data_IF_995259236068
#
_entry.id   IF_995259236068
#
_cell.length_a   1.000
_cell.length_b   1.000
_cell.length_c   1.000
_cell.angle_alpha   90.00
_cell.angle_beta   90.00
_cell.angle_gamma   90.00
#
_symmetry.space_group_name_H-M   'P 1'
#
loop_
_entity.id
_entity.type
_entity.pdbx_description
1 polymer ?
#
# COMPACT_ATOMS: atom_id res chain seq x y z
N UNK A 1 14.66 -11.16 -13.78
CA UNK A 1 13.69 -10.59 -13.96
C UNK A 1 12.18 -10.19 -12.94
N UNK A 2 11.71 -8.98 -12.86
CA UNK A 2 10.86 -8.47 -11.79
C UNK A 2 9.65 -8.92 -12.30
N UNK A 3 9.10 -10.06 -11.07
CA UNK A 3 7.68 -10.44 -11.15
C UNK A 3 6.50 -9.52 -11.90
N UNK A 4 5.93 -9.66 -12.40
CA UNK A 4 4.51 -9.12 -12.52
C UNK A 4 3.66 -8.57 -11.00
N UNK A 5 3.54 -7.39 -10.19
CA UNK A 5 2.19 -7.57 -9.24
C UNK A 5 1.29 -6.99 -9.75
N UNK A 6 0.30 -6.59 -8.97
CA UNK A 6 -0.93 -5.77 -8.70
C UNK A 6 -0.63 -4.76 -9.39
N UNK A 7 0.39 -3.79 -8.32
CA UNK A 7 1.07 -2.56 -8.66
C UNK A 7 1.40 -2.25 -10.04
N UNK A 8 1.70 -2.93 -10.44
CA UNK A 8 2.79 -2.75 -11.60
C UNK A 8 1.87 -2.81 -13.04
N UNK A 9 0.78 -3.58 -12.61
CA UNK A 9 -0.26 -3.32 -13.81
C UNK A 9 -0.48 -2.26 -14.35
N UNK A 10 -0.50 -1.50 -13.03
CA UNK A 10 -1.09 0.44 -13.27
C UNK A 10 0.14 1.35 -14.28
N UNK A 11 0.88 1.01 -14.58
CA UNK A 11 2.41 1.31 -15.02
C UNK A 11 1.41 1.78 -16.52
N UNK A 12 1.74 1.21 -17.14
CA UNK A 12 0.67 0.85 -18.32
C UNK A 12 -0.29 1.83 -18.18
N UNK A 13 -1.17 1.87 -18.07
CA UNK A 13 -2.42 2.80 -17.84
C UNK A 13 -1.97 4.72 -17.37
N UNK A 14 -0.88 4.62 -16.60
CA UNK A 14 -0.56 5.99 -16.39
C UNK A 14 0.14 6.29 -17.25
N UNK A 15 0.93 5.78 -18.07
CA UNK A 15 1.92 5.99 -19.06
C UNK A 15 1.29 6.31 -20.21
N UNK A 16 0.01 5.85 -20.31
CA UNK A 16 -0.82 6.14 -21.96
C UNK A 16 -1.19 7.40 -21.49
N UNK A 17 -1.88 7.66 -19.80
CA UNK A 17 -2.44 8.98 -19.51
C UNK A 17 -1.55 10.20 -19.66
N UNK A 18 -0.45 10.21 -19.40
CA UNK A 18 0.56 10.87 -19.28
C UNK A 18 1.16 11.25 -20.59
N UNK A 19 1.28 10.32 -21.39
CA UNK A 19 1.88 10.58 -22.92
C UNK A 19 0.84 11.12 -23.71
N UNK A 20 -0.71 10.42 -24.21
CA UNK A 20 -1.65 11.17 -24.35
C UNK A 20 -2.02 12.57 -24.42
N UNK A 21 -1.68 13.29 -22.99
CA UNK A 21 -1.86 14.76 -22.50
C UNK A 21 -0.84 15.45 -22.78
N UNK A 22 0.36 14.79 -23.43
CA UNK A 22 1.32 15.49 -23.75
C UNK A 22 1.39 15.94 -25.38
N UNK A 23 0.92 14.56 -25.84
CA UNK A 23 0.37 14.92 -27.31
C UNK A 23 -0.39 15.37 -27.54
N UNK A 24 -1.89 15.81 -26.71
CA UNK A 24 -3.10 16.48 -27.25
C UNK A 24 -2.61 17.90 -27.01
N UNK A 25 -1.46 18.32 -25.93
CA UNK A 25 -0.75 19.84 -26.01
C UNK A 25 -0.13 20.18 -27.43
N UNK A 26 0.63 19.38 -27.77
CA UNK A 26 1.65 19.40 -28.76
C UNK A 26 0.14 19.59 -29.88
N UNK A 27 -0.12 18.82 -30.20
CA UNK A 27 -1.49 18.85 -31.24
C UNK A 27 -2.35 20.36 -31.37
N UNK A 28 -2.81 20.42 -30.42
CA UNK A 28 -3.90 21.18 -29.96
C UNK A 28 -2.81 22.95 -30.22
N UNK A 29 -1.73 22.87 -30.08
CA UNK A 29 -0.65 24.05 -30.16
C UNK A 29 -0.41 24.25 -31.57
N UNK A 30 -0.19 23.18 -32.34
CA UNK A 30 -0.05 23.15 -33.79
C UNK A 30 -0.99 23.58 -34.59
N UNK A 31 -2.14 23.04 -34.40
CA UNK A 31 -3.20 23.31 -34.91
C UNK A 31 -3.65 24.74 -34.83
N UNK A 32 -3.23 25.31 -33.26
CA UNK A 32 -3.17 26.99 -33.24
C UNK A 32 -2.98 27.66 -34.29
N UNK A 33 -1.25 27.19 -34.60
CA UNK A 33 -0.56 27.72 -35.61
C UNK A 33 -0.92 28.23 -36.66
N UNK A 34 -1.32 26.71 -37.48
CA UNK A 34 -1.81 26.56 -38.84
C UNK A 34 -2.97 27.06 -39.00
N UNK A 35 -3.55 27.45 -37.93
CA UNK A 35 -5.37 28.27 -38.22
C UNK A 35 -4.87 29.74 -37.69
N UNK A 36 -3.78 30.40 -37.54
CA UNK A 36 -2.99 31.74 -37.37
C UNK A 36 -2.45 32.31 -38.72
N UNK A 37 -2.28 31.25 -39.80
CA UNK A 37 -2.15 30.90 -41.10
C UNK A 37 -0.77 30.54 -41.10
N UNK A 38 0.13 30.07 -40.15
CA UNK A 38 1.63 29.73 -40.32
C UNK A 38 1.93 28.54 -41.16
N UNK A 39 3.25 29.11 -42.04
CA UNK A 39 3.39 27.30 -42.56
C UNK A 39 3.41 26.26 -41.88
N UNK A 40 3.27 24.83 -42.18
CA UNK A 40 3.40 23.73 -41.65
C UNK A 40 4.77 23.24 -41.10
N UNK A 41 5.38 23.96 -41.29
CA UNK A 41 6.98 23.55 -40.73
C UNK A 41 7.06 24.89 -39.58
N UNK A 42 7.10 26.16 -39.66
CA UNK A 42 6.85 27.28 -38.98
C UNK A 42 6.10 26.65 -38.03
N UNK A 43 5.33 25.89 -37.82
CA UNK A 43 4.12 25.86 -36.74
C UNK A 43 4.59 24.51 -36.39
N UNK A 44 5.02 23.87 -36.64
CA UNK A 44 5.68 22.83 -36.14
C UNK A 44 6.99 23.35 -34.56
N UNK A 45 7.88 24.13 -35.61
CA UNK A 45 8.95 25.38 -34.78
C UNK A 45 8.93 25.75 -33.79
N UNK A 46 7.40 26.60 -34.15
CA UNK A 46 6.63 27.67 -32.61
C UNK A 46 6.42 26.97 -32.08
N UNK A 47 5.28 25.59 -32.03
CA UNK A 47 4.97 24.55 -31.54
C UNK A 47 5.93 24.22 -30.23
N UNK A 48 7.11 24.05 -30.94
CA UNK A 48 8.39 23.01 -30.07
C UNK A 48 8.86 24.37 -29.48
N UNK A 49 9.23 25.44 -30.00
CA UNK A 49 9.84 26.15 -28.99
C UNK A 49 8.59 27.09 -27.47
N UNK A 50 7.64 26.90 -27.95
CA UNK A 50 6.74 26.93 -26.53
C UNK A 50 6.51 25.76 -25.83
N UNK A 51 6.70 24.70 -26.13
CA UNK A 51 6.36 23.47 -25.38
C UNK A 51 7.26 22.28 -25.08
N UNK A 52 8.46 22.42 -25.76
CA UNK A 52 9.48 22.12 -25.07
C UNK A 52 9.78 22.29 -23.18
N UNK A 53 10.03 23.39 -23.33
CA UNK A 53 10.27 23.85 -21.81
C UNK A 53 8.91 23.20 -20.66
N UNK A 54 7.69 23.26 -20.87
CA UNK A 54 7.06 22.77 -20.45
C UNK A 54 6.54 21.76 -19.96
N UNK A 55 7.10 20.69 -21.21
CA UNK A 55 7.00 19.38 -21.57
C UNK A 55 8.33 18.90 -20.30
N UNK A 56 9.35 19.61 -20.37
CA UNK A 56 10.24 18.78 -20.01
C UNK A 56 10.31 19.07 -18.57
N UNK A 57 9.47 20.07 -17.86
CA UNK A 57 9.77 20.49 -16.28
C UNK A 57 8.46 19.87 -15.75
N UNK A 58 7.27 19.60 -17.02
CA UNK A 58 6.50 18.51 -16.17
C UNK A 58 6.86 17.01 -16.13
N UNK A 59 7.44 16.34 -17.28
CA UNK A 59 8.06 15.09 -17.21
C UNK A 59 9.26 15.58 -15.98
N UNK A 60 9.92 16.11 -15.71
CA UNK A 60 10.84 15.66 -14.86
C UNK A 60 10.40 15.66 -13.07
N UNK A 61 9.20 16.59 -13.12
CA UNK A 61 8.47 17.07 -11.36
C UNK A 61 7.90 15.43 -11.65
N UNK A 62 7.19 14.56 -12.46
CA UNK A 62 6.65 13.66 -12.13
C UNK A 62 7.22 12.38 -12.34
N UNK A 63 8.30 12.77 -13.12
CA UNK A 63 9.63 11.61 -12.56
C UNK A 63 10.32 11.52 -10.88
N UNK A 64 10.26 12.63 -11.04
CA UNK A 64 11.16 12.67 -9.79
C UNK A 64 9.79 12.31 -8.22
N UNK A 65 8.61 12.65 -8.60
CA UNK A 65 7.65 12.28 -7.67
C UNK A 65 8.01 10.67 -8.04
N UNK A 66 7.68 9.71 -8.97
CA UNK A 66 7.84 8.39 -9.14
C UNK A 66 8.83 7.77 -8.45
N UNK A 67 10.32 8.77 -8.50
CA UNK A 67 11.44 8.27 -7.48
C UNK A 67 11.17 8.08 -6.45
N UNK A 68 10.64 9.25 -5.68
CA UNK A 68 10.48 8.92 -4.65
C UNK A 68 9.75 8.03 -3.79
N UNK A 69 9.15 7.06 -4.62
CA UNK A 69 9.15 5.82 -3.85
C UNK A 69 10.10 4.96 -4.17
N UNK A 70 11.15 5.06 -4.47
CA UNK A 70 12.11 4.05 -3.66
C UNK A 70 12.95 3.96 -2.55
N UNK A 71 11.96 5.07 -2.15
CA UNK A 71 12.38 5.54 -0.07
C UNK A 71 11.12 3.94 0.40
N UNK A 72 10.46 3.52 -0.32
CA UNK A 72 8.93 2.68 0.41
C UNK A 72 10.08 1.59 0.79
N UNK A 73 10.14 0.94 1.83
CA UNK A 73 10.74 -0.64 1.81
C UNK A 73 9.84 -1.87 1.26
N UNK A 74 8.80 -1.74 0.59
CA UNK A 74 7.91 -2.41 0.17
C UNK A 74 8.31 -2.61 -1.57
N UNK A 75 8.80 -3.80 -2.18
CA UNK A 75 9.54 -4.01 -3.41
C UNK A 75 9.01 -3.46 -4.40
N UNK A 76 6.95 -3.84 -4.38
CA UNK A 76 6.27 -3.91 -5.69
C UNK A 76 6.20 -2.49 -5.81
N UNK A 77 6.37 -1.13 -4.82
CA UNK A 77 6.22 -0.24 -4.87
C UNK A 77 7.21 0.29 -5.36
N UNK A 78 8.35 -0.33 -4.79
CA UNK A 78 9.65 0.63 -5.74
C UNK A 78 10.05 0.04 -7.02
N UNK A 79 9.42 -1.00 -7.50
CA UNK A 79 9.72 -1.30 -9.07
C UNK A 79 8.35 -0.63 -9.45
N UNK A 80 7.10 -0.09 -9.04
CA UNK A 80 6.13 0.41 -9.69
C UNK A 80 7.04 2.15 -10.04
N UNK A 81 7.53 2.80 -8.74
CA UNK A 81 7.95 3.86 -9.19
C UNK A 81 8.98 4.11 -10.13
N UNK A 82 10.64 2.92 -10.07
CA UNK A 82 11.36 3.22 -10.87
C UNK A 82 10.87 3.29 -12.53
N UNK A 83 10.11 2.21 -13.12
CA UNK A 83 9.58 2.09 -14.59
C UNK A 83 8.22 3.00 -14.87
N UNK A 84 7.75 3.16 -13.70
CA UNK A 84 6.65 4.89 -13.89
C UNK A 84 7.60 5.46 -14.47
N UNK A 85 8.95 6.07 -13.51
CA UNK A 85 9.60 7.50 -13.50
C UNK A 85 10.29 6.78 -14.81
N UNK A 86 10.98 5.50 -15.53
CA UNK A 86 11.48 5.44 -16.49
C UNK A 86 10.82 5.22 -17.87
N UNK A 87 9.51 5.15 -17.93
CA UNK A 87 8.14 5.41 -18.37
C UNK A 87 7.81 6.60 -18.73
N UNK A 88 7.77 7.44 -17.84
CA UNK A 88 7.53 9.17 -18.19
C UNK A 88 8.82 9.74 -18.59
N UNK A 89 10.20 9.47 -18.64
CA UNK A 89 10.87 9.86 -19.85
C UNK A 89 11.59 9.43 -21.07
N UNK A 90 10.44 8.35 -20.96
CA UNK A 90 10.59 8.04 -22.21
C UNK A 90 9.39 8.90 -22.91
N UNK A 91 8.35 8.55 -22.71
CA UNK A 91 7.51 9.50 -23.35
C UNK A 91 7.42 10.71 -23.40
N UNK A 92 8.31 11.94 -22.57
CA UNK A 92 8.30 12.94 -22.70
C UNK A 92 9.12 12.51 -24.00
N UNK A 93 10.26 11.99 -23.98
CA UNK A 93 11.35 12.36 -25.57
C UNK A 93 10.15 11.32 -26.90
N UNK A 94 9.72 10.89 -26.58
CA UNK A 94 8.60 10.34 -27.82
C UNK A 94 7.96 11.64 -28.07
N UNK A 95 7.68 12.32 -27.13
CA UNK A 95 6.38 13.48 -27.40
C UNK A 95 7.03 14.56 -28.21
N UNK A 96 8.93 14.89 -28.08
CA UNK A 96 9.43 16.18 -28.17
C UNK A 96 10.13 15.61 -29.69
N UNK A 97 10.18 14.30 -29.74
CA UNK A 97 11.07 13.79 -31.25
C UNK A 97 9.75 13.05 -32.20
N UNK A 98 9.06 12.12 -31.64
CA UNK A 98 8.44 11.50 -32.73
C UNK A 98 7.00 12.57 -33.08
N UNK A 99 6.26 12.93 -32.09
CA UNK A 99 5.20 14.01 -32.59
C UNK A 99 5.58 14.89 -33.67
N UNK A 100 6.47 15.48 -33.25
CA UNK A 100 6.53 16.13 -34.61
C UNK A 100 7.38 16.06 -35.79
N UNK A 101 8.02 14.43 -35.74
CA UNK A 101 8.25 13.32 -36.98
C UNK A 101 7.67 13.24 -37.93
N UNK A 102 6.23 12.73 -37.44
CA UNK A 102 4.64 12.38 -37.45
C UNK A 102 4.27 13.75 -38.28
N UNK A 103 4.16 14.32 -37.61
CA UNK A 103 3.35 16.23 -37.72
C UNK A 103 3.82 16.43 -39.08
N UNK A 104 5.54 16.20 -39.56
CA UNK A 104 5.64 16.64 -40.82
C UNK A 104 5.64 15.61 -42.03
N UNK A 105 5.46 14.72 -41.62
CA UNK A 105 4.58 13.45 -42.85
C UNK A 105 3.27 13.46 -43.06
N UNK A 106 2.54 13.33 -42.19
CA UNK A 106 1.45 14.26 -42.50
C UNK A 106 0.48 15.23 -43.26
N UNK A 107 -0.42 15.03 -44.14
CA UNK A 107 -0.28 16.57 -44.79
C UNK A 107 -1.27 17.64 -44.00
N UNK A 108 -0.97 18.44 -44.33
CA UNK A 108 -1.04 19.64 -43.45
C UNK A 108 -2.87 19.77 -44.19
N UNK A 109 -3.95 19.56 -43.18
CA UNK A 109 -5.03 19.79 -43.44
C UNK A 109 -5.36 20.79 -42.45
N UNK A 110 -6.00 21.85 -42.90
CA UNK A 110 -6.34 22.83 -42.29
C UNK A 110 -7.91 22.55 -41.56
N UNK A 111 -7.61 22.08 -40.66
CA UNK A 111 -8.42 21.03 -39.59
C UNK A 111 -9.63 22.64 -39.16
N UNK A 112 -10.45 22.91 -39.24
CA UNK A 112 -11.88 23.33 -38.59
C UNK A 112 -11.65 23.61 -37.52
N UNK A 113 -10.86 24.68 -37.39
CA UNK A 113 -10.54 24.74 -35.48
C UNK A 113 -11.47 24.14 -34.62
N UNK A 114 -11.71 23.10 -34.45
CA UNK A 114 -12.41 23.23 -33.18
C UNK A 114 -12.52 24.43 -32.41
N UNK A 115 -11.88 25.77 -32.15
CA UNK A 115 -12.06 26.80 -31.01
C UNK A 115 -12.49 27.72 -32.24
N UNK A 116 -12.60 27.31 -33.93
CA UNK A 116 -13.43 28.93 -34.63
C UNK A 116 -13.96 27.72 -35.57
N UNK A 117 -15.56 28.56 -35.49
CA UNK A 117 -16.44 28.52 -36.25
C UNK A 117 -18.25 27.96 -35.80
N UNK A 118 -17.88 27.15 -35.37
CA UNK A 118 -19.44 26.61 -34.99
C UNK A 118 -19.98 26.80 -33.92
N UNK A 119 -19.56 27.78 -33.01
CA UNK A 119 -20.34 28.30 -31.52
C UNK A 119 -20.77 29.20 -31.27
N UNK A 120 -22.06 29.34 -31.76
CA UNK A 120 -23.49 29.91 -30.87
C UNK A 120 -23.31 29.59 -29.25
N UNK A 121 -22.58 28.00 -29.09
CA UNK A 121 -22.89 27.04 -27.99
C UNK A 121 -21.35 27.34 -27.37
N UNK A 122 -20.63 27.81 -27.85
CA UNK A 122 -19.32 27.13 -27.12
C UNK A 122 -18.45 28.49 -26.78
N UNK A 123 -18.78 29.69 -27.12
CA UNK A 123 -18.73 31.07 -26.69
C UNK A 123 -19.46 30.89 -25.30
N UNK A 124 -20.21 30.29 -24.82
CA UNK A 124 -20.99 30.38 -23.70
C UNK A 124 -19.86 29.42 -22.42
N UNK A 125 -18.44 28.43 -22.78
CA UNK A 125 -17.57 27.70 -21.97
C UNK A 125 -16.77 28.77 -21.61
N UNK A 126 -16.18 29.69 -22.55
CA UNK A 126 -15.00 29.91 -22.82
C UNK A 126 -15.58 31.16 -22.15
N UNK A 127 -16.78 32.15 -22.32
CA UNK A 127 -17.56 32.73 -21.47
C UNK A 127 -17.25 32.72 -19.68
N UNK A 128 -17.80 31.47 -19.68
CA UNK A 128 -18.13 31.17 -17.89
C UNK A 128 -16.39 30.65 -17.60
N UNK A 129 -15.90 30.27 -17.91
CA UNK A 129 -14.53 29.82 -17.70
C UNK A 129 -13.88 31.55 -17.43
N UNK A 130 -13.75 32.21 -18.15
CA UNK A 130 -13.28 33.67 -18.19
C UNK A 130 -14.27 34.07 -17.16
N UNK A 131 -15.54 34.43 -17.06
CA UNK A 131 -15.97 35.04 -15.85
C UNK A 131 -15.77 33.92 -14.39
N UNK A 132 -15.49 32.68 -14.66
CA UNK A 132 -14.79 32.34 -13.20
C UNK A 132 -13.91 33.01 -13.01
N UNK A 133 -12.60 32.95 -13.97
CA UNK A 133 -11.03 33.66 -13.91
C UNK A 133 -11.51 34.94 -13.09
N UNK A 134 -11.86 36.24 -13.31
CA UNK A 134 -12.49 37.23 -13.28
C UNK A 134 -12.55 37.15 -11.80
N UNK A 135 -13.86 36.60 -11.64
CA UNK A 135 -14.56 36.80 -10.46
C UNK A 135 -13.31 35.96 -9.29
N UNK A 136 -12.46 34.94 -9.80
CA UNK A 136 -11.37 34.92 -9.14
C UNK A 136 -10.35 35.67 -8.51
N UNK A 137 -9.76 36.20 -9.31
CA UNK A 137 -9.28 37.73 -9.51
C UNK A 137 -9.37 38.57 -8.62
N UNK A 138 -10.85 39.22 -8.86
CA UNK A 138 -11.24 40.19 -7.72
C UNK A 138 -11.86 39.84 -6.32
N UNK A 139 -11.79 38.29 -5.95
CA UNK A 139 -11.93 38.10 -5.03
C UNK A 139 -11.20 36.71 -4.31
N UNK A 140 -9.61 36.99 -4.67
CA UNK A 140 -8.62 36.12 -4.19
C UNK A 140 -8.38 35.89 -2.84
N UNK A 141 -8.62 36.86 -2.05
CA UNK A 141 -9.24 36.52 -0.56
C UNK A 141 -9.63 35.62 -0.14
N UNK A 142 -11.19 35.34 -0.99
CA UNK A 142 -11.73 34.75 -0.07
C UNK A 142 -12.03 33.21 -1.14
N UNK A 143 -11.23 32.91 -2.51
CA UNK A 143 -10.94 32.16 -2.62
C UNK A 143 -9.51 31.58 -1.74
N UNK A 144 -9.00 31.96 -1.10
CA UNK A 144 -7.52 31.52 -0.62
C UNK A 144 -8.19 30.69 0.91
N UNK A 145 -9.21 31.70 1.24
CA UNK A 145 -9.86 31.39 2.11
C UNK A 145 -10.71 29.87 2.11
N UNK A 146 -11.26 29.74 0.95
CA UNK A 146 -12.13 29.16 0.69
C UNK A 146 -11.17 27.61 0.26
N UNK A 147 -10.14 27.45 -0.43
CA UNK A 147 -8.82 26.20 -0.51
C UNK A 147 -8.54 25.85 1.28
N UNK A 148 -8.20 27.12 1.70
CA UNK A 148 -7.67 26.87 3.43
C UNK A 148 -8.82 26.18 4.00
N UNK A 149 -9.91 26.06 4.12
CA UNK A 149 -11.10 25.76 4.77
C UNK A 149 -11.28 23.75 4.57
N UNK A 150 -11.11 24.27 3.09
CA UNK A 150 -11.30 23.17 2.37
C UNK A 150 -10.28 21.75 3.11
N UNK A 151 -8.95 22.29 2.97
CA UNK A 151 -8.20 21.79 3.27
C UNK A 151 -7.77 21.51 4.65
N UNK A 152 -8.17 22.23 5.46
CA UNK A 152 -8.34 21.94 6.89
C UNK A 152 -9.43 21.13 7.15
N UNK A 153 -10.67 21.02 6.64
CA UNK A 153 -11.56 19.83 6.60
C UNK A 153 -11.06 18.52 5.91
N UNK A 154 -10.61 18.44 4.77
CA UNK A 154 -9.48 17.30 4.36
C UNK A 154 -8.86 16.56 5.26
N UNK A 155 -7.88 17.33 6.17
CA UNK A 155 -6.83 16.98 7.13
C UNK A 155 -7.52 16.36 8.49
N UNK A 156 -8.59 17.27 8.48
CA UNK A 156 -9.28 17.16 9.89
C UNK A 156 -10.32 15.73 9.38
N UNK A 157 -10.86 15.13 8.17
CA UNK A 157 -11.33 14.07 7.82
C UNK A 157 -10.59 13.25 7.90
N UNK A 158 -9.19 13.21 7.50
CA UNK A 158 -8.14 12.32 7.08
C UNK A 158 -7.62 11.23 8.51
N UNK A 159 -7.56 12.22 9.48
CA UNK A 159 -7.55 11.95 11.05
C UNK A 159 -8.24 10.24 10.87
N UNK A 160 -9.71 10.36 10.48
CA UNK A 160 -10.23 8.92 10.40
C UNK A 160 -10.06 7.77 9.23
N UNK A 161 -9.05 7.85 8.73
CA UNK A 161 -8.71 7.28 7.67
C UNK A 161 -7.92 5.63 7.64
N UNK A 162 -8.76 4.65 7.70
CA UNK A 162 -8.62 3.12 8.28
C UNK A 162 -7.36 2.65 6.86
N UNK A 163 -6.85 2.16 7.40
CA UNK A 163 -5.67 1.48 6.56
C UNK A 163 -6.08 -0.08 6.34
N UNK A 164 -6.00 -0.46 5.55
CA UNK A 164 -6.86 -1.43 4.73
C UNK A 164 -5.65 -2.74 4.17
N UNK A 165 -5.53 -4.39 4.67
CA UNK A 165 -4.79 -4.72 3.52
C UNK A 165 -5.45 -6.27 3.46
N UNK A 166 -6.68 -6.12 3.70
CA UNK A 166 -7.57 -7.41 3.53
C UNK A 166 -7.32 -7.27 1.73
N UNK A 167 -7.23 -8.59 1.16
CA UNK A 167 -7.23 -8.64 0.00
C UNK A 167 -8.38 -9.49 -0.83
N UNK A 168 -9.17 -9.96 0.60
CA UNK A 168 -11.12 -10.12 0.19
C UNK A 168 -11.48 -9.00 -0.40
N UNK A 169 -11.40 -8.18 0.42
CA UNK A 169 -11.95 -7.18 -0.16
C UNK A 169 -12.14 -6.47 -1.85
N UNK A 170 -11.26 -7.40 -2.29
CA UNK A 170 -11.05 -7.06 -3.70
C UNK A 170 -12.18 -7.63 -4.47
N UNK A 171 -12.31 -8.76 -4.09
CA UNK A 171 -13.93 -9.81 -4.50
C UNK A 171 -15.09 -9.11 -4.40
N UNK A 172 -16.29 -9.50 -5.15
CA UNK A 172 -17.11 -9.66 -5.00
C UNK A 172 -17.53 -10.36 -3.64
N UNK A 173 -18.67 -9.62 -2.93
CA UNK A 173 -19.31 -10.82 -1.71
C UNK A 173 -20.22 -11.80 -1.66
N UNK A 174 -20.21 -12.23 -3.40
CA UNK A 174 -20.99 -13.45 -3.79
C UNK A 174 -19.99 -14.55 -4.27
N UNK A 175 -18.57 -14.16 -4.32
CA UNK A 175 -17.81 -15.05 -5.27
C UNK A 175 -17.80 -16.33 -4.16
N UNK A 176 -17.20 -17.32 -5.03
CA UNK A 176 -16.78 -18.32 -4.50
C UNK A 176 -15.78 -18.33 -3.46
N UNK A 177 -14.15 -17.48 -3.59
CA UNK A 177 -13.63 -16.99 -2.34
C UNK A 177 -14.33 -16.61 -1.16
N UNK A 178 -15.15 -15.37 -0.93
CA UNK A 178 -16.08 -14.97 0.30
C UNK A 178 -16.40 -16.75 0.52
N UNK A 179 -17.92 -17.12 -0.01
CA UNK A 179 -18.61 -17.94 0.36
C UNK A 179 -17.70 -19.07 1.10
N UNK A 180 -16.35 -19.13 0.28
CA UNK A 180 -15.48 -20.51 0.97
C UNK A 180 -14.73 -20.13 2.50
N UNK A 181 -14.23 -18.57 2.20
CA UNK A 181 -14.03 -18.11 3.79
C UNK A 181 -14.73 -18.30 4.54
N UNK A 182 -15.80 -17.75 4.54
CA UNK A 182 -16.96 -17.26 5.91
C UNK A 182 -17.39 -19.00 6.00
N UNK A 183 -17.55 -19.92 5.59
CA UNK A 183 -17.48 -21.48 5.66
C UNK A 183 -15.88 -21.90 7.15
N UNK A 184 -15.17 -21.65 6.19
CA UNK A 184 -14.00 -21.69 7.10
C UNK A 184 -13.88 -20.52 8.25
N UNK A 185 -14.34 -18.96 8.15
CA UNK A 185 -14.61 -18.34 9.39
C UNK A 185 -15.54 -19.09 10.38
N UNK A 186 -16.64 -19.52 10.15
CA UNK A 186 -17.65 -19.64 10.63
C UNK A 186 -17.56 -21.14 11.45
N UNK A 187 -17.30 -22.07 10.73
CA UNK A 187 -17.26 -23.31 10.71
C UNK A 187 -15.98 -23.79 11.70
N UNK A 188 -14.58 -23.23 11.61
CA UNK A 188 -13.13 -23.96 11.24
C UNK A 188 -12.76 -22.58 12.33
N UNK A 189 -13.44 -21.10 12.93
CA UNK A 189 -12.52 -20.29 13.88
C UNK A 189 -11.84 -19.81 13.14
N UNK A 190 -11.56 -19.60 11.78
CA UNK A 190 -10.50 -18.29 11.29
C UNK A 190 -9.82 -19.33 9.88
N UNK A 191 -9.32 -18.23 9.15
CA UNK A 191 -8.64 -18.65 7.84
C UNK A 191 -6.70 -18.25 8.01
N UNK A 192 -6.76 -17.34 8.73
CA UNK A 192 -5.26 -17.17 9.18
C UNK A 192 -5.07 -17.39 10.41
N UNK A 193 -3.61 -18.49 9.86
CA UNK A 193 -3.00 -18.77 11.15
C UNK A 193 -1.98 -17.83 11.87
N UNK A 194 -1.84 -17.42 13.55
CA UNK A 194 -1.05 -17.21 13.93
C UNK A 194 0.32 -18.42 14.91
N UNK A 195 1.25 -18.14 14.92
CA UNK A 195 1.86 -19.06 15.20
C UNK A 195 2.96 -18.10 16.33
N UNK A 196 2.89 -19.05 17.70
CA UNK A 196 3.93 -18.31 18.08
C UNK A 196 4.92 -19.27 18.13
N UNK A 197 6.44 -18.97 18.36
CA UNK A 197 7.55 -19.63 18.17
C UNK A 197 9.08 -19.54 19.84
N UNK A 198 8.64 -20.81 20.10
CA UNK A 198 9.09 -20.71 21.73
C UNK A 198 10.55 -21.34 21.20
N UNK A 199 11.98 -20.66 21.75
CA UNK A 199 13.39 -21.11 21.13
C UNK A 199 13.74 -21.33 22.71
N UNK A 200 14.18 -22.64 23.28
CA UNK A 200 14.56 -22.95 24.65
C UNK A 200 15.97 -22.67 24.74
N UNK A 201 16.85 -22.70 23.50
CA UNK A 201 18.40 -22.50 23.06
C UNK A 201 19.21 -24.05 23.70
N UNK A 202 18.18 -24.84 23.92
CA UNK A 202 18.69 -26.20 24.97
C UNK A 202 17.87 -27.62 24.06
N UNK A 203 18.91 -28.49 24.12
CA UNK A 203 18.14 -29.58 23.16
C UNK A 203 17.62 -30.28 24.49
N UNK A 204 16.46 -30.98 24.01
CA UNK A 204 15.31 -31.42 25.05
C UNK A 204 14.65 -30.36 25.65
N UNK A 205 15.10 -29.26 25.54
CA UNK A 205 13.92 -28.05 26.84
C UNK A 205 12.52 -28.10 26.40
N UNK A 206 12.12 -28.29 25.25
CA UNK A 206 10.76 -28.17 25.49
C UNK A 206 10.26 -29.53 25.57
N UNK A 207 10.65 -30.66 26.57
CA UNK A 207 10.19 -31.78 27.12
C UNK A 207 10.46 -31.24 28.71
N UNK A 208 10.35 -29.90 28.77
CA UNK A 208 10.66 -29.53 30.87
C UNK A 208 8.93 -29.21 31.14
N UNK A 209 8.11 -30.10 32.05
CA UNK A 209 7.21 -29.75 32.57
C UNK A 209 6.50 -28.22 32.68
N UNK A 210 7.66 -27.51 32.90
CA UNK A 210 7.46 -26.06 33.45
C UNK A 210 7.05 -25.11 32.19
N UNK A 211 7.91 -25.58 31.22
CA UNK A 211 7.70 -24.91 29.91
C UNK A 211 6.41 -25.68 29.24
N UNK A 212 6.25 -26.34 29.39
CA UNK A 212 4.66 -27.04 28.84
C UNK A 212 3.39 -26.65 29.35
N UNK A 213 3.58 -26.10 30.86
CA UNK A 213 2.91 -25.32 31.53
C UNK A 213 2.26 -24.14 31.28
N UNK A 214 3.67 -23.18 30.76
CA UNK A 214 3.62 -22.00 30.13
C UNK A 214 2.97 -22.17 28.75
N UNK A 215 3.02 -23.14 28.14
CA UNK A 215 2.24 -23.21 26.91
C UNK A 215 1.14 -23.64 26.76
N UNK A 216 0.81 -24.11 27.92
CA UNK A 216 -0.85 -24.56 27.99
C UNK A 216 -1.33 -22.74 28.63
N UNK A 217 -0.46 -21.96 29.25
CA UNK A 217 -1.45 -20.76 29.85
C UNK A 217 -1.27 -19.89 28.23
N UNK A 218 -0.54 -20.20 28.09
CA UNK A 218 -0.50 -19.41 26.18
C UNK A 218 -1.35 -20.00 25.41
N UNK A 219 -1.82 -20.69 25.31
CA UNK A 219 -3.24 -21.55 24.69
C UNK A 219 -4.86 -20.99 25.32
N UNK A 220 -4.90 -21.04 26.75
CA UNK A 220 -5.83 -20.73 27.81
C UNK A 220 -5.63 -19.13 27.32
N UNK A 221 -4.91 -18.36 27.08
CA UNK A 221 -4.67 -17.10 26.92
C UNK A 221 -5.17 -16.49 25.67
N UNK A 222 -4.55 -17.30 24.49
CA UNK A 222 -4.70 -17.06 23.17
C UNK A 222 -6.54 -16.99 22.85
N UNK A 223 -7.06 -17.99 23.55
CA UNK A 223 -8.58 -18.15 23.31
C UNK A 223 -9.71 -17.36 23.90
N UNK A 224 -8.92 -16.25 24.66
CA UNK A 224 -9.82 -15.56 25.32
C UNK A 224 -9.50 -13.93 24.79
N UNK A 225 -8.37 -13.80 23.85
CA UNK A 225 -8.74 -12.60 22.87
C UNK A 225 -9.58 -12.89 21.95
N UNK A 226 -10.08 -11.57 21.71
CA UNK A 226 -11.18 -11.73 20.82
C UNK A 226 -10.43 -11.66 19.01
N UNK A 227 -11.32 -12.36 18.05
CA UNK A 227 -11.22 -12.68 16.93
C UNK A 227 -10.20 -14.06 17.05
N UNK A 228 -9.62 -14.40 17.72
CA UNK A 228 -8.91 -15.80 18.39
C UNK A 228 -9.34 -16.98 18.52
N UNK A 229 -9.19 -18.17 17.82
CA UNK A 229 -9.85 -19.49 18.35
C UNK A 229 -8.65 -20.24 18.12
N UNK A 230 -9.33 -21.71 18.70
CA UNK A 230 -8.54 -23.21 18.16
C UNK A 230 -6.59 -22.83 18.87
N UNK A 231 -6.37 -22.63 19.51
CA UNK A 231 -5.08 -22.23 20.15
C UNK A 231 -4.38 -23.89 20.57
N UNK A 232 -3.23 -24.61 19.56
CA UNK A 232 -2.75 -25.94 20.25
C UNK A 232 -1.12 -25.79 20.04
N UNK A 233 -0.97 -26.53 21.44
CA UNK A 233 0.81 -26.08 21.16
C UNK A 233 1.36 -27.89 21.30
N UNK A 234 2.45 -28.02 21.53
CA UNK A 234 2.95 -29.53 22.25
C UNK A 234 2.72 -29.64 23.38
N UNK A 235 1.99 -29.09 24.19
CA UNK A 235 1.60 -29.14 25.32
C UNK A 235 0.03 -30.06 25.34
N UNK A 236 -0.91 -29.06 24.66
CA UNK A 236 -2.16 -30.12 23.89
C UNK A 236 -1.87 -31.87 23.54
N UNK A 237 -0.87 -31.63 22.72
CA UNK A 237 -0.43 -33.32 22.27
C UNK A 237 0.14 -34.11 23.51
N UNK A 238 0.87 -33.74 24.54
CA UNK A 238 1.07 -34.51 25.51
C UNK A 238 0.08 -34.53 26.32
N UNK A 239 -0.72 -33.75 26.72
CA UNK A 239 -2.00 -34.02 27.62
C UNK A 239 -3.13 -35.29 26.61
N UNK A 240 -2.75 -34.96 25.41
CA UNK A 240 -3.82 -35.99 24.50
C UNK A 240 -3.18 -37.70 24.68
N UNK A 241 -1.62 -37.82 24.74
CA UNK A 241 -0.86 -38.34 25.01
C UNK A 241 -1.42 -39.60 26.33
N UNK A 242 -1.24 -38.83 27.29
CA UNK A 242 -0.94 -39.18 28.81
C UNK A 242 -2.48 -39.35 28.98
N UNK A 243 -3.61 -38.47 28.48
CA UNK A 243 -4.75 -39.19 28.92
C UNK A 243 -5.08 -40.89 28.21
N UNK A 244 -4.46 -41.27 27.04
CA UNK A 244 -4.76 -41.67 26.48
C UNK A 244 -3.68 -43.45 26.90
N UNK A 245 -3.08 -42.79 28.05
CA UNK A 245 -2.11 -43.58 29.11
C UNK A 245 -3.04 -43.60 30.36
N UNK A 246 -3.07 -42.52 30.67
CA UNK A 246 -3.65 -42.84 32.26
C UNK A 246 -5.11 -42.22 32.77
N UNK A 247 -5.71 -41.78 31.42
CA UNK A 247 -6.98 -41.65 31.67
C UNK A 247 -7.32 -40.62 31.72
N UNK A 248 -6.47 -39.63 32.82
CA UNK A 248 -6.71 -38.37 32.56
C UNK A 248 -5.99 -37.01 31.97
N UNK A 249 -6.68 -36.43 31.56
CA UNK A 249 -6.20 -34.57 30.94
C UNK A 249 -5.13 -33.76 31.45
N UNK A 250 -3.98 -34.38 31.85
CA UNK A 250 -2.78 -33.90 32.93
C UNK A 250 -1.27 -33.45 31.76
N UNK A 251 -0.53 -32.66 32.39
CA UNK A 251 0.40 -32.97 31.78
C UNK A 251 1.43 -33.59 32.89
N UNK A 252 2.69 -34.72 32.27
CA UNK A 252 3.51 -35.28 33.40
C UNK A 252 4.24 -34.37 33.99
N UNK A 253 5.02 -34.65 35.60
CA UNK A 253 5.09 -34.17 36.08
C UNK A 253 7.00 -33.81 35.96
N UNK A 254 7.73 -34.97 35.31
CA UNK A 254 8.80 -35.36 34.59
C UNK A 254 9.32 -35.20 33.54
N UNK A 255 10.55 -34.62 33.14
CA UNK A 255 10.78 -34.25 31.63
C UNK A 255 11.15 -36.11 30.84
N UNK A 256 11.28 -36.71 31.97
CA UNK A 256 11.53 -38.28 31.47
C UNK A 256 9.99 -39.03 31.41
N UNK A 257 9.08 -38.73 31.95
CA UNK A 257 7.39 -38.80 31.73
C UNK A 257 7.43 -38.79 30.33
N UNK A 258 7.69 -36.85 30.00
CA UNK A 258 7.64 -36.61 29.00
C UNK A 258 8.14 -36.96 27.64
N UNK A 259 9.49 -37.63 27.57
CA UNK A 259 9.99 -37.93 26.78
C UNK A 259 10.02 -39.18 26.27
N UNK A 260 9.58 -40.15 27.34
CA UNK A 260 8.82 -41.87 27.51
C UNK A 260 7.77 -41.77 26.28
N UNK A 261 6.43 -40.56 26.43
CA UNK A 261 5.22 -40.45 25.97
C UNK A 261 5.87 -39.73 24.55
N UNK A 262 6.38 -39.09 24.54
CA UNK A 262 6.21 -38.44 23.30
C UNK A 262 7.28 -40.21 22.16
N UNK A 263 8.24 -40.65 22.74
CA UNK A 263 8.52 -41.90 21.83
C UNK A 263 7.55 -42.62 21.74
N UNK A 264 6.81 -42.81 22.68
CA UNK A 264 5.49 -44.07 22.02
C UNK A 264 4.42 -43.57 21.20
N UNK A 265 4.21 -42.33 21.15
CA UNK A 265 4.10 -41.61 20.05
C UNK A 265 3.83 -41.66 18.71
N UNK A 266 5.38 -41.74 19.12
CA UNK A 266 6.42 -41.44 17.74
C UNK A 266 6.99 -42.89 16.66
N UNK A 267 6.52 -43.93 17.77
CA UNK A 267 7.02 -45.26 17.38
C UNK A 267 5.37 -45.97 16.53
N UNK A 268 4.45 -45.44 17.27
CA UNK A 268 3.00 -45.86 16.96
C UNK A 268 2.72 -45.15 15.31
N UNK A 269 3.40 -44.29 15.12
CA UNK A 269 3.27 -43.47 13.62
C UNK A 269 2.66 -42.29 13.50
N UNK A 270 3.07 -41.81 14.89
CA UNK A 270 2.61 -40.35 15.62
C UNK A 270 3.20 -39.15 14.65
N UNK A 271 3.22 -39.06 13.29
CA UNK A 271 3.46 -37.82 12.59
C UNK A 271 3.69 -36.51 12.53
N UNK A 272 2.74 -36.10 13.42
CA UNK A 272 2.22 -35.03 13.59
C UNK A 272 3.02 -34.39 15.01
N UNK A 273 4.28 -34.58 15.30
CA UNK A 273 5.31 -33.89 16.47
C UNK A 273 5.98 -32.96 15.29
N UNK A 274 6.34 -32.81 14.02
CA UNK A 274 7.11 -32.19 13.00
C UNK A 274 6.26 -31.15 12.88
N UNK A 275 4.85 -30.96 13.27
CA UNK A 275 4.15 -29.36 13.10
C UNK A 275 4.35 -28.67 14.72
N UNK A 276 4.66 -29.24 15.83
CA UNK A 276 4.42 -28.69 17.18
C UNK A 276 6.18 -28.39 17.27
N UNK A 277 7.36 -29.11 17.12
CA UNK A 277 8.55 -29.59 17.72
C UNK A 277 9.83 -29.49 16.70
N UNK A 278 11.08 -28.95 16.63
CA UNK A 278 12.06 -29.11 15.59
C UNK A 278 12.89 -30.54 16.32
N UNK A 279 13.90 -31.71 15.64
CA UNK A 279 14.51 -32.76 15.39
C UNK A 279 14.90 -32.76 16.64
N UNK A 280 15.15 -32.04 17.37
CA UNK A 280 16.35 -31.82 18.68
C UNK A 280 15.25 -31.32 20.20
N UNK A 281 14.04 -30.87 19.49
CA UNK A 281 13.15 -30.47 21.12
C UNK A 281 13.75 -29.36 21.63
N UNK A 282 14.75 -28.58 21.35
CA UNK A 282 14.54 -27.16 21.29
C UNK A 282 13.96 -26.03 21.07
N UNK A 283 13.13 -26.21 19.81
CA UNK A 283 12.18 -25.03 19.74
C UNK A 283 10.68 -25.94 19.48
N UNK A 284 9.98 -25.11 19.86
CA UNK A 284 8.16 -25.85 20.03
C UNK A 284 7.62 -24.17 19.42
N UNK A 285 6.23 -24.58 18.45
CA UNK A 285 5.03 -23.50 18.35
C UNK A 285 3.76 -23.61 18.82
N UNK A 286 3.14 -22.63 19.50
CA UNK A 286 1.98 -22.66 19.78
C UNK A 286 1.35 -21.79 18.83
N UNK A 287 0.28 -22.55 17.98
CA UNK A 287 -0.45 -21.89 17.12
C UNK A 287 -1.72 -21.83 17.14
N UNK A 288 -2.62 -20.61 16.33
CA UNK A 288 -4.05 -19.89 16.64
C UNK A 288 -4.38 -19.89 15.26
N UNK A 289 -5.66 -19.92 15.24
CA UNK A 289 -6.75 -19.39 14.37
C UNK A 289 -7.00 -18.05 14.71
N UNK A 290 -7.01 -17.19 13.71
CA UNK A 290 -7.46 -15.49 13.76
C UNK A 290 -8.25 -15.73 12.42
N UNK A 291 -9.30 -15.20 12.76
CA UNK A 291 -11.01 -14.83 12.26
C UNK A 291 -10.13 -13.36 11.17
N UNK A 292 -10.39 -13.02 9.90
CA UNK A 292 -10.06 -12.71 8.66
C UNK A 292 -10.92 -11.23 9.03
N UNK A 293 -10.69 -10.51 10.27
CA UNK A 293 -11.32 -9.62 10.31
C UNK A 293 -10.28 -8.05 9.99
N UNK A 294 -10.63 -6.76 9.75
CA UNK A 294 -10.04 -5.75 9.48
C UNK A 294 -8.56 -5.91 9.93
N UNK A 295 -8.55 -5.18 9.60
CA UNK A 295 -6.98 -4.25 9.43
C UNK A 295 -6.87 -4.24 11.00
N UNK A 296 -7.62 -3.59 11.76
CA UNK A 296 -7.30 -2.62 13.04
C UNK A 296 -7.61 -3.99 14.26
N UNK A 297 -8.21 -4.57 13.50
CA UNK A 297 -8.70 -5.71 14.57
C UNK A 297 -7.42 -6.66 14.55
N UNK A 298 -6.78 -6.98 13.45
CA UNK A 298 -5.45 -7.56 13.61
C UNK A 298 -4.45 -7.10 14.35
N UNK A 299 -4.52 -5.90 13.98
CA UNK A 299 -3.50 -5.05 15.05
C UNK A 299 -3.59 -4.79 16.33
N UNK A 300 -5.05 -4.75 16.79
CA UNK A 300 -4.96 -5.16 17.93
C UNK A 300 -4.84 -6.49 18.98
N UNK A 301 -4.96 -7.50 18.03
CA UNK A 301 -4.90 -9.06 18.60
C UNK A 301 -3.37 -9.05 18.66
N UNK A 302 -2.82 -8.79 17.50
CA UNK A 302 -1.00 -8.31 17.14
C UNK A 302 -0.29 -7.80 18.65
N UNK A 303 -0.85 -6.59 19.19
CA UNK A 303 -0.52 -5.78 20.38
C UNK A 303 -0.19 -6.69 21.57
N UNK A 304 -1.86 -7.14 21.56
CA UNK A 304 -2.24 -7.82 22.91
C UNK A 304 -1.66 -8.81 23.28
N UNK A 305 -1.42 -9.94 22.26
CA UNK A 305 -0.21 -11.09 22.23
C UNK A 305 0.69 -10.50 22.49
N UNK A 306 1.52 -9.65 21.74
CA UNK A 306 2.91 -9.15 21.82
C UNK A 306 3.35 -8.67 23.29
N UNK A 307 2.49 -7.94 24.04
CA UNK A 307 2.02 -7.67 25.29
C UNK A 307 2.04 -8.89 26.55
N UNK A 308 1.59 -9.41 26.26
CA UNK A 308 1.46 -11.07 26.75
C UNK A 308 2.66 -11.58 26.79
N UNK A 309 2.99 -12.51 26.04
CA UNK A 309 4.50 -12.55 25.75
C UNK A 309 5.49 -11.85 26.26
N UNK A 310 5.87 -10.76 26.32
CA UNK A 310 6.52 -9.98 26.83
C UNK A 310 6.67 -9.80 28.24
N UNK A 311 5.43 -9.65 28.50
CA UNK A 311 5.21 -10.07 30.32
C UNK A 311 5.24 -11.46 30.84
N UNK A 312 5.07 -12.33 30.25
CA UNK A 312 5.09 -13.80 30.66
C UNK A 312 6.80 -14.09 30.56
N UNK A 313 7.59 -13.64 29.46
CA UNK A 313 8.74 -14.32 28.92
C UNK A 313 9.81 -13.23 29.10
N UNK A 314 9.62 -11.70 28.94
CA UNK A 314 10.67 -10.80 29.65
C UNK A 314 11.52 -10.91 30.12
N UNK A 315 11.60 -11.62 31.45
CA UNK A 315 12.30 -11.86 32.14
C UNK A 315 13.39 -13.26 31.71
N UNK A 316 12.96 -13.99 31.23
CA UNK A 316 13.38 -15.23 30.86
C UNK A 316 14.41 -14.80 29.89
N UNK A 317 16.05 -14.74 29.98
CA UNK A 317 16.74 -14.74 28.91
C UNK A 317 17.22 -15.70 28.35
N UNK A 318 16.52 -17.22 28.99
CA UNK A 318 16.89 -18.54 28.60
C UNK A 318 16.12 -18.75 27.57
N UNK A 319 14.82 -18.02 27.19
CA UNK A 319 13.68 -18.66 26.21
C UNK A 319 13.58 -17.51 25.47
N UNK A 320 14.03 -17.50 24.43
CA UNK A 320 13.50 -16.33 22.84
C UNK A 320 11.85 -16.75 22.50
N UNK A 321 10.99 -16.04 22.83
CA UNK A 321 9.87 -16.12 22.20
C UNK A 321 9.73 -15.25 20.96
N UNK A 322 8.75 -15.60 19.83
CA UNK A 322 8.81 -14.53 18.63
C UNK A 322 7.19 -14.98 18.43
N UNK A 323 6.72 -13.79 18.08
CA UNK A 323 5.19 -14.03 17.20
C UNK A 323 5.50 -13.93 15.82
N UNK A 324 5.00 -14.99 15.03
CA UNK A 324 4.77 -14.71 13.23
C UNK A 324 3.75 -15.61 13.20
N UNK A 325 3.36 -15.38 11.70
CA UNK A 325 2.36 -16.14 11.04
C UNK A 325 2.02 -14.95 10.37
N UNK A 326 0.64 -15.01 9.55
CA UNK A 326 -0.13 -14.26 8.26
C UNK A 326 -0.55 -12.87 9.34
N UNK A 327 -1.34 -13.04 10.30
CA UNK A 327 -1.75 -11.80 11.56
C UNK A 327 -0.52 -10.60 11.40
N UNK A 328 0.46 -11.45 11.86
CA UNK A 328 1.61 -10.63 11.94
C UNK A 328 2.40 -10.22 10.57
N UNK A 329 2.39 -10.63 9.62
CA UNK A 329 2.79 -9.79 8.08
C UNK A 329 2.15 -9.11 8.12
N UNK A 330 0.72 -9.18 8.15
CA UNK A 330 -0.12 -8.31 7.51
C UNK A 330 -0.48 -6.88 8.52
N UNK A 331 -0.06 -7.11 9.72
CA UNK A 331 0.43 -6.30 10.74
C UNK A 331 1.71 -5.24 9.97
N UNK A 332 2.36 -5.80 10.26
CA UNK A 332 3.89 -5.19 9.63
C UNK A 332 3.85 -4.36 8.18
N UNK A 333 3.40 -5.06 7.25
CA UNK A 333 3.07 -4.60 5.93
C UNK A 333 1.88 -3.40 6.23
N UNK A 334 1.15 -3.23 7.02
CA UNK A 334 0.13 -2.37 7.09
C UNK A 334 1.07 -0.70 7.73
N UNK A 335 2.16 -1.26 8.60
CA UNK A 335 2.94 -0.38 9.83
C UNK A 335 3.48 0.01 8.77
N UNK A 336 4.59 -0.82 7.66
CA UNK A 336 5.46 0.04 7.10
C UNK A 336 4.83 0.73 6.01
N UNK A 337 3.19 0.34 5.26
CA UNK A 337 2.76 0.89 4.61
C UNK A 337 2.33 2.70 4.76
N UNK A 338 1.90 3.08 5.65
CA UNK A 338 1.58 3.88 6.32
C UNK A 338 2.64 4.67 6.46
N UNK A 339 4.08 4.75 7.30
CA UNK A 339 5.14 5.25 7.39
C UNK A 339 5.86 5.26 5.93
N UNK A 340 5.64 4.58 5.04
CA UNK A 340 6.66 4.79 3.75
C UNK A 340 5.69 5.33 2.97
N UNK A 341 4.53 5.78 2.84
CA UNK A 341 3.79 6.56 2.60
C UNK A 341 3.56 7.87 2.56
N UNK A 342 3.77 8.32 3.96
CA UNK A 342 4.25 9.71 4.52
C UNK A 342 5.47 10.27 4.28
N UNK A 343 6.64 9.47 4.40
CA UNK A 343 7.64 9.65 3.67
C UNK A 343 7.96 9.85 2.46
N UNK A 344 7.17 9.34 1.54
CA UNK A 344 6.93 9.36 0.01
C UNK A 344 6.91 10.09 -0.06
N UNK A 345 5.62 10.98 0.20
CA UNK A 345 5.07 11.94 -0.07
C UNK A 345 5.86 13.35 0.57
N UNK A 346 6.41 13.26 1.47
CA UNK A 346 7.09 14.31 1.78
C UNK A 346 8.71 14.39 1.12
N UNK A 347 9.04 13.31 0.65
CA UNK A 347 10.38 12.88 0.05
C UNK A 347 9.71 13.52 -1.44
N UNK A 348 8.98 13.28 -2.29
CA UNK A 348 8.17 13.85 -3.31
C UNK A 348 8.29 15.26 -3.83
N UNK A 349 7.26 15.75 -2.63
CA UNK A 349 6.69 17.13 -2.45
C UNK A 349 8.48 18.28 -2.03
N UNK A 350 9.68 17.55 -1.35
CA UNK A 350 10.82 18.44 -1.63
C UNK A 350 11.52 18.37 -2.42
N UNK A 351 11.66 17.14 -3.18
CA UNK A 351 12.11 17.16 -4.79
C UNK A 351 11.31 17.89 -5.71
N UNK A 352 10.24 17.84 -5.95
CA UNK A 352 9.13 19.25 -6.63
C UNK A 352 9.80 20.22 -6.75
N UNK A 353 9.69 21.05 -5.05
CA UNK A 353 9.97 22.40 -4.62
C UNK A 353 11.96 22.69 -5.27
N UNK A 354 12.88 21.43 -4.95
CA UNK A 354 14.10 21.61 -5.36
C UNK A 354 13.84 22.07 -7.00
N UNK A 355 13.48 20.91 -7.87
CA UNK A 355 13.26 20.94 -8.97
C UNK A 355 12.62 22.31 -9.81
N UNK A 356 11.57 22.57 -9.18
CA UNK A 356 10.87 24.10 -9.45
C UNK A 356 11.49 24.99 -8.92
N UNK A 357 12.35 25.01 -7.89
CA UNK A 357 13.04 26.10 -7.23
C UNK A 357 14.60 27.01 -8.45
N UNK A 358 15.17 25.06 -8.84
CA UNK A 358 16.24 25.73 -9.49
C UNK A 358 16.03 26.17 -10.96
N UNK A 359 14.78 25.79 -11.58
CA UNK A 359 14.21 25.83 -12.95
C UNK A 359 13.83 27.67 -13.11
N UNK A 360 12.77 27.65 -11.89
CA UNK A 360 12.63 29.24 -11.79
C UNK A 360 13.59 29.96 -11.07
N UNK A 361 14.62 29.46 -10.69
CA UNK A 361 15.67 30.22 -9.79
C UNK A 361 14.84 30.52 -8.69
N UNK A 362 14.24 30.60 -7.93
CA UNK A 362 13.37 31.19 -7.01
C UNK A 362 12.89 29.89 -5.81
N UNK A 363 13.92 30.24 -4.79
CA UNK A 363 13.23 29.56 -3.92
C UNK A 363 11.86 29.60 -3.48
N UNK A 364 10.59 30.82 -3.32
CA UNK A 364 9.25 30.99 -3.61
C UNK A 364 8.47 30.68 -4.36
N UNK A 365 9.12 30.26 -5.39
CA UNK A 365 8.58 29.69 -6.47
C UNK A 365 7.88 28.24 -6.63
N UNK A 366 9.38 27.50 -5.88
CA UNK A 366 9.88 25.88 -5.32
C UNK A 366 8.20 25.67 -4.50
N UNK A 367 8.67 27.08 -3.02
CA UNK A 367 7.72 26.28 -1.77
C UNK A 367 6.18 26.72 -2.26
N UNK A 368 6.02 27.56 -3.24
CA UNK A 368 4.51 28.02 -3.85
C UNK A 368 4.03 26.32 -4.63
N UNK A 369 5.34 25.85 -5.41
CA UNK A 369 4.30 24.71 -6.10
C UNK A 369 3.77 23.44 -5.06
N UNK A 370 4.32 23.29 -3.74
CA UNK A 370 4.00 22.49 -3.32
C UNK A 370 2.43 22.72 -2.29
N UNK A 371 1.83 23.88 -2.69
CA UNK A 371 0.48 24.13 -2.18
C UNK A 371 -0.50 23.32 -2.43
N UNK A 372 -0.71 23.47 -3.98
CA UNK A 372 -1.56 22.57 -4.98
C UNK A 372 -1.63 21.25 -4.33
N UNK A 373 -0.09 21.04 -4.11
CA UNK A 373 -0.21 19.26 -3.53
C UNK A 373 -0.61 19.25 -2.54
N UNK A 374 0.07 19.85 -1.61
CA UNK A 374 -0.81 19.41 -0.50
C UNK A 374 -2.24 19.92 -0.22
N UNK A 375 -3.09 20.58 -0.98
CA UNK A 375 -4.58 20.71 -0.89
C UNK A 375 -4.90 19.35 -1.67
N UNK A 376 -4.42 19.08 -2.59
CA UNK A 376 -4.77 18.10 -3.49
C UNK A 376 -5.20 16.60 -2.71
N UNK A 377 -3.59 16.69 -2.34
CA UNK A 377 -3.90 15.22 -1.17
C UNK A 377 -4.25 15.48 0.06
N UNK A 378 -4.82 16.82 0.65
CA UNK A 378 -5.77 16.77 1.91
C UNK A 378 -7.00 16.21 1.65
N UNK A 379 -7.55 17.19 0.83
CA UNK A 379 -9.18 16.84 0.05
C UNK A 379 -8.96 15.09 -0.39
N UNK A 380 -8.14 14.29 -1.01
CA UNK A 380 -8.11 12.93 -1.73
C UNK A 380 -8.00 11.82 -0.42
N UNK A 381 -7.59 12.67 0.53
CA UNK A 381 -7.39 11.31 1.96
C UNK A 381 -8.88 11.70 2.73
N UNK A 382 -9.17 13.03 2.63
CA UNK A 382 -10.85 13.58 3.28
C UNK A 382 -11.73 12.97 2.53
N UNK A 383 -11.53 12.68 1.35
CA UNK A 383 -12.16 12.24 0.57
C UNK A 383 -12.77 10.73 0.53
N UNK A 384 -11.35 10.24 0.86
CA UNK A 384 -11.51 8.43 1.15
C UNK A 384 -11.93 8.50 2.39
N UNK A 385 -11.42 9.04 3.30
CA UNK A 385 -12.49 9.19 4.39
C UNK A 385 -13.46 9.06 4.69
N UNK A 386 -13.88 10.10 4.30
CA UNK A 386 -15.56 10.72 4.26
C UNK A 386 -16.61 9.31 3.35
N UNK A 387 -15.79 8.66 2.13
CA UNK A 387 -16.52 7.83 1.61
C UNK A 387 -16.39 6.00 2.44
N UNK A 388 -15.79 6.18 3.17
CA UNK A 388 -15.48 4.96 3.86
C UNK A 388 -13.92 4.57 3.03
N UNK A 389 -13.52 4.72 2.38
CA UNK A 389 -12.72 4.00 1.28
C UNK A 389 -11.10 3.79 1.93
N UNK A 390 -10.86 2.90 2.40
CA UNK A 390 -9.74 2.71 3.26
C UNK A 390 -8.25 3.12 2.64
N UNK A 391 -7.28 3.08 2.76
CA UNK A 391 -6.14 3.52 1.98
C UNK A 391 -5.26 2.12 2.24
N UNK A 392 -4.93 1.08 1.07
CA UNK A 392 -4.47 -0.20 0.91
C UNK A 392 -3.53 0.47 -0.05
N UNK A 393 -3.11 -0.67 -0.65
CA UNK A 393 -1.65 -0.57 -1.63
C UNK A 393 -2.05 0.66 -3.06
N UNK A 394 -3.66 0.05 -3.23
CA UNK A 394 -3.90 0.92 -5.16
C UNK A 394 -4.57 2.06 -4.52
N UNK A 395 -4.81 2.56 -3.48
CA UNK A 395 -5.40 3.88 -2.90
C UNK A 395 -4.47 4.44 -2.69
N UNK A 396 -3.20 4.18 -1.91
CA UNK A 396 -1.98 5.26 -1.48
C UNK A 396 -1.41 5.59 -2.94
N UNK A 397 -1.62 4.68 -4.05
CA UNK A 397 -0.98 5.40 -5.58
C UNK A 397 -1.62 6.34 -5.84
N UNK A 398 -2.70 6.71 -5.85
CA UNK A 398 -3.61 7.70 -6.53
C UNK A 398 -2.96 8.84 -5.61
N UNK A 399 -3.02 8.73 -4.42
CA UNK A 399 -2.13 9.92 -3.92
C UNK A 399 -0.94 10.62 -4.14
N UNK A 400 -0.03 9.59 -4.92
CA UNK A 400 1.62 10.32 -5.48
C UNK A 400 0.94 10.26 -6.26
N UNK A 401 0.44 10.16 -6.87
CA UNK A 401 0.15 10.36 -8.95
C UNK A 401 -0.47 12.07 -8.72
N UNK A 402 -1.00 12.29 -7.84
CA UNK A 402 -1.77 13.92 -7.86
C UNK A 402 -1.10 14.80 -7.52
#
# INVERSE_FOLDING_TARGET
GVKMSIITVLVPVILLAIGSAQGIHILNRYYSYLNQGHEKKDAILKTMQDLTYPILMTSLTTAAGFISLLSSPIPPIKHFGLFTAFGVVIAMVLSLCLIPAILILLPAKKTVSLYAKDSENKKDVGQIIGKIGFWIANHSALTILFYALITILGIALSFNLKTESNMLRYFEKNSPVIRGTDIVENQFGGTLQLTIVVDTKESNGVKDPKLLKKLKNIEEYLITVPNVSHAKSLATIVEEINHAFSGEYQLPDSQEAVAQELLLYSLQGGSNLEYFTNYDFSKTVVTARVLNAGSEEIKTVIKTIDNYLSQEFGEDQSIAVSLTGMPKVIYRVMDQFARSQILSLATSSVLVAIIVALIMKSIIYGLLSILPLVITIAINFGFMSAGNIPLDAVTSMIAGIA
#
